data_IF_036756560044
#
_entry.id   IF_036756560044
#
_cell.length_a   1.000
_cell.length_b   1.000
_cell.length_c   1.000
_cell.angle_alpha   90.00
_cell.angle_beta   90.00
_cell.angle_gamma   90.00
#
_symmetry.space_group_name_H-M   'P 1'
#
loop_
_entity.id
_entity.type
_entity.pdbx_description
1 polymer ?
#
# COMPACT_ATOMS: atom_id res chain seq x y z
N UNK A 1 -18.45 16.88 7.01
CA UNK A 1 -18.15 15.53 6.29
C UNK A 1 -17.37 14.67 8.00
N UNK A 2 -17.93 13.69 7.75
CA UNK A 2 -17.41 12.64 8.99
C UNK A 2 -15.99 12.46 9.20
N UNK A 3 -15.32 12.48 9.52
CA UNK A 3 -13.16 12.33 9.43
C UNK A 3 -13.33 10.93 8.98
N UNK A 4 -13.11 10.71 7.58
CA UNK A 4 -12.33 9.43 6.94
C UNK A 4 -11.13 8.46 7.91
N UNK A 5 -11.33 7.16 7.80
CA UNK A 5 -9.81 6.48 8.30
C UNK A 5 -8.32 7.10 7.65
N UNK A 6 -8.58 7.70 6.49
CA UNK A 6 -7.87 8.03 6.12
C UNK A 6 -7.38 9.83 6.12
N UNK A 7 -8.00 10.11 6.94
CA UNK A 7 -7.81 11.65 7.46
C UNK A 7 -7.04 11.28 8.63
N UNK A 8 -6.87 10.30 9.79
CA UNK A 8 -6.60 10.40 10.99
C UNK A 8 -6.13 9.25 11.08
N UNK A 9 -5.53 8.49 10.41
CA UNK A 9 -4.76 7.02 10.54
C UNK A 9 -3.07 7.74 9.84
N UNK A 10 -2.05 7.43 10.89
CA UNK A 10 -1.13 6.96 10.25
C UNK A 10 -0.77 5.90 9.34
N UNK A 11 -1.31 5.13 9.86
CA UNK A 11 -1.03 3.20 8.83
C UNK A 11 -1.61 3.38 7.59
N UNK A 12 -2.86 4.33 7.73
CA UNK A 12 -3.18 4.33 6.62
C UNK A 12 -2.42 5.15 5.66
N UNK A 13 -1.89 6.27 5.61
CA UNK A 13 -1.00 7.31 4.98
C UNK A 13 0.40 6.04 4.57
N UNK A 14 0.86 5.59 5.54
CA UNK A 14 2.07 4.41 5.08
C UNK A 14 2.22 3.44 4.22
N UNK A 15 0.53 2.84 4.42
CA UNK A 15 0.57 1.68 3.57
C UNK A 15 -0.05 2.66 1.74
N UNK A 16 -1.03 3.79 2.20
CA UNK A 16 -0.70 4.41 0.31
C UNK A 16 0.52 4.85 -0.30
N UNK A 17 1.63 5.02 1.19
CA UNK A 17 2.97 5.60 0.48
C UNK A 17 3.30 4.67 -0.56
N UNK A 18 3.26 3.26 0.52
CA UNK A 18 4.07 1.95 0.09
C UNK A 18 3.58 1.61 -1.36
N UNK A 19 2.20 1.41 -1.06
CA UNK A 19 1.26 1.21 -2.50
C UNK A 19 2.07 2.54 -3.56
N UNK A 20 2.47 3.49 -3.54
CA UNK A 20 2.74 4.76 -4.71
C UNK A 20 3.96 4.04 -4.73
N UNK A 21 4.80 4.00 -3.73
CA UNK A 21 6.39 3.47 -3.79
C UNK A 21 6.43 2.29 -5.05
N UNK A 22 5.97 1.45 -4.40
CA UNK A 22 5.69 0.01 -5.08
C UNK A 22 5.46 -0.20 -6.51
N UNK A 23 4.73 1.13 -6.84
CA UNK A 23 4.35 1.70 -8.05
C UNK A 23 5.17 2.36 -9.14
N UNK A 24 6.02 3.23 -8.37
CA UNK A 24 6.95 4.08 -9.00
C UNK A 24 8.31 3.15 -8.96
N UNK A 25 8.30 2.23 -8.06
CA UNK A 25 9.81 1.10 -8.86
C UNK A 25 9.64 0.21 -9.54
N UNK A 26 7.88 -0.51 -9.57
CA UNK A 26 7.69 -0.84 -11.25
C UNK A 26 8.08 -0.37 -11.96
N UNK A 27 7.58 1.00 -12.59
CA UNK A 27 7.90 2.18 -13.26
C UNK A 27 9.25 1.59 -13.73
N UNK A 28 9.91 2.35 -13.15
CA UNK A 28 11.56 2.71 -12.87
C UNK A 28 11.98 1.14 -13.55
N UNK A 29 11.80 -0.44 -13.01
CA UNK A 29 12.37 -1.49 -13.51
C UNK A 29 11.88 -1.64 -14.80
N UNK A 30 10.64 -1.73 -15.25
CA UNK A 30 10.12 -1.21 -16.46
C UNK A 30 10.93 -0.44 -17.60
N UNK A 31 11.62 0.60 -17.05
CA UNK A 31 11.65 1.96 -18.27
C UNK A 31 12.94 1.82 -18.11
N UNK A 32 14.25 1.63 -17.27
CA UNK A 32 15.26 1.44 -17.00
C UNK A 32 16.09 0.06 -17.23
N UNK A 33 15.38 -1.18 -17.76
CA UNK A 33 15.79 -2.52 -17.86
C UNK A 33 16.51 -3.41 -17.00
N UNK A 34 15.79 -3.07 -15.80
CA UNK A 34 16.55 -3.24 -14.75
C UNK A 34 16.01 -5.05 -14.60
N UNK A 35 16.82 -5.92 -13.68
CA UNK A 35 16.31 -7.25 -13.59
C UNK A 35 14.94 -7.73 -13.19
N UNK A 36 14.13 -8.43 -14.49
CA UNK A 36 12.68 -8.40 -14.07
C UNK A 36 12.23 -9.32 -12.82
N UNK A 37 13.41 -10.01 -12.02
CA UNK A 37 13.40 -10.49 -10.72
C UNK A 37 12.58 -9.58 -9.82
N UNK A 38 12.88 -7.84 -9.77
CA UNK A 38 12.53 -6.80 -8.96
C UNK A 38 11.18 -6.94 -9.24
N UNK A 39 10.08 -7.03 -10.05
CA UNK A 39 9.06 -7.28 -10.07
C UNK A 39 8.00 -7.56 -9.40
N UNK A 40 8.47 -9.25 -9.43
CA UNK A 40 7.42 -10.17 -8.14
C UNK A 40 7.58 -9.31 -6.77
N UNK A 41 9.09 -8.96 -6.46
CA UNK A 41 9.15 -8.14 -4.91
C UNK A 41 8.21 -7.21 -4.81
N UNK A 42 8.63 -6.07 -5.99
CA UNK A 42 7.55 -5.09 -5.76
C UNK A 42 5.98 -5.02 -5.60
N UNK A 43 5.63 -6.26 -6.40
CA UNK A 43 4.02 -6.77 -6.24
C UNK A 43 3.73 -7.84 -4.90
N UNK A 44 4.78 -8.29 -4.20
CA UNK A 44 4.82 -9.08 -2.77
C UNK A 44 4.41 -7.36 -1.78
N UNK A 45 5.70 -6.39 -2.33
CA UNK A 45 5.41 -5.30 -1.23
C UNK A 45 3.99 -4.73 -1.59
N UNK A 46 3.66 -4.64 -2.66
CA UNK A 46 1.98 -3.76 -3.31
C UNK A 46 1.39 -4.77 -2.27
N UNK A 47 1.15 -5.89 -2.72
CA UNK A 47 0.29 -6.72 -1.94
C UNK A 47 0.02 -6.81 -0.31
N UNK A 48 1.24 -6.49 0.35
CA UNK A 48 0.96 -6.54 1.88
C UNK A 48 0.80 -5.46 2.42
N UNK A 49 1.12 -4.20 1.37
CA UNK A 49 0.47 -2.93 1.66
C UNK A 49 -0.58 -2.91 1.35
N UNK A 50 -1.32 -3.21 0.57
CA UNK A 50 -2.82 -3.55 0.23
C UNK A 50 -3.65 -4.33 1.68
N UNK A 51 -2.91 -5.34 1.98
CA UNK A 51 -3.63 -5.90 3.19
C UNK A 51 -3.62 -5.42 4.29
N UNK A 52 -2.75 -4.53 4.63
CA UNK A 52 -2.64 -3.78 5.88
C UNK A 52 -3.28 -2.50 5.85
N UNK A 53 -3.47 -2.03 4.66
CA UNK A 53 -4.52 -0.74 4.51
C UNK A 53 -6.19 -1.31 4.51
N UNK A 54 -5.90 -2.70 4.25
CA UNK A 54 -7.38 -3.07 4.08
C UNK A 54 -7.83 -3.83 5.80
N UNK A 55 -7.11 -4.56 6.00
CA UNK A 55 -7.12 -4.82 7.64
C UNK A 55 -7.22 -3.21 8.72
N UNK A 56 -6.29 -2.18 8.24
CA UNK A 56 -6.58 -0.87 9.14
C UNK A 56 -8.05 -0.20 8.89
N UNK A 57 -8.82 -0.47 7.59
CA UNK A 57 -10.12 0.28 7.27
C UNK A 57 -11.43 -1.02 8.12
N UNK A 58 -11.42 -2.25 7.86
CA UNK A 58 -11.79 -3.23 8.52
C UNK A 58 -12.22 -2.84 10.26
N UNK A 59 -10.79 -2.52 11.01
CA UNK A 59 -10.99 -2.22 12.24
C UNK A 59 -11.51 -0.85 12.06
N UNK A 60 -11.23 -0.10 11.87
CA UNK A 60 -12.50 1.48 11.78
C UNK A 60 -13.36 0.97 11.90
N UNK A 61 -13.70 0.59 10.48
CA UNK A 61 -15.39 0.39 10.21
C UNK A 61 -16.33 -0.84 10.91
N UNK A 62 -15.23 -1.34 11.79
CA UNK A 62 -15.85 -1.98 12.99
C UNK A 62 -14.98 -2.18 13.98
N UNK A 63 -15.35 -1.26 14.94
CA UNK A 63 -14.63 -1.36 16.53
C UNK A 63 -15.31 -1.81 17.49
N UNK A 64 -15.23 -3.12 17.63
CA UNK A 64 -15.33 -3.92 18.66
C UNK A 64 -15.82 -5.62 18.17
N UNK A 65 -15.45 -6.14 16.63
CA UNK A 65 -15.59 -7.46 16.87
C UNK A 65 -14.37 -8.09 17.42
#
# INVERSE_FOLDING_TARGET
>A
MKPTYLTHSRTAHVSVAILVLAAVAKLIVTSTGLPIWLLPVSDVAALVAAATLFIGWVRWTSPGA
#
